data_IF_115035101148
#
_entry.id   IF_115035101148
#
_cell.length_a   1.000
_cell.length_b   1.000
_cell.length_c   1.000
_cell.angle_alpha   90.00
_cell.angle_beta   90.00
_cell.angle_gamma   90.00
#
_symmetry.space_group_name_H-M   'P 1'
#
loop_
_entity.id
_entity.type
_entity.pdbx_description
1 polymer ?
#
# COMPACT_ATOMS: atom_id res chain seq x y z
N UNK A 1 24.80 9.25 -4.80
CA UNK A 1 23.63 8.32 -4.02
C UNK A 1 22.90 8.73 -3.25
N UNK A 2 21.80 8.98 -2.84
CA UNK A 2 21.22 9.31 -1.95
C UNK A 2 20.05 8.16 -1.91
N UNK A 3 19.87 8.12 -0.10
CA UNK A 3 18.84 7.24 0.22
C UNK A 3 17.45 7.77 0.67
N UNK A 4 16.32 7.21 -0.17
CA UNK A 4 15.11 8.26 -0.10
C UNK A 4 13.95 6.74 0.77
N UNK A 5 14.33 7.18 2.49
CA UNK A 5 13.46 6.57 3.50
C UNK A 5 12.03 7.29 3.33
N UNK A 6 11.64 5.98 3.74
CA UNK A 6 9.47 6.11 3.59
C UNK A 6 9.12 6.83 5.24
N UNK A 7 10.17 6.63 6.37
CA UNK A 7 9.65 7.22 7.18
C UNK A 7 9.49 8.64 7.52
N UNK A 8 10.47 9.16 6.54
CA UNK A 8 10.31 10.80 6.46
C UNK A 8 8.72 11.33 5.61
N UNK A 9 8.36 10.26 4.61
CA UNK A 9 7.53 11.08 4.02
C UNK A 9 6.16 10.19 4.46
N UNK A 10 6.28 8.90 5.41
CA UNK A 10 4.78 8.61 6.51
C UNK A 10 4.88 9.73 7.11
N UNK A 11 5.95 10.40 7.98
CA UNK A 11 5.84 11.27 8.89
C UNK A 11 4.81 12.28 8.53
N UNK A 12 4.77 13.15 7.44
CA UNK A 12 4.29 14.26 6.69
C UNK A 12 2.28 13.75 6.68
N UNK A 13 2.55 12.46 6.25
CA UNK A 13 1.37 12.11 6.24
C UNK A 13 0.70 12.16 7.09
N UNK A 14 1.11 11.51 8.26
CA UNK A 14 0.50 11.30 9.11
C UNK A 14 0.42 12.59 9.96
N UNK A 15 1.50 13.47 9.83
CA UNK A 15 0.89 14.79 10.84
C UNK A 15 -0.39 15.54 9.83
N UNK A 16 -0.36 15.39 8.75
CA UNK A 16 -1.50 15.78 8.37
C UNK A 16 -3.01 15.12 8.71
N UNK A 17 -2.89 13.89 8.67
CA UNK A 17 -4.09 12.86 9.32
C UNK A 17 -4.61 13.13 10.19
N UNK A 18 -3.73 13.11 11.71
CA UNK A 18 -3.30 13.23 13.27
C UNK A 18 -4.55 14.83 13.07
N UNK A 19 -3.84 15.87 12.25
CA UNK A 19 -4.71 17.17 12.37
C UNK A 19 -6.41 17.01 11.78
N UNK A 20 -6.29 16.09 10.38
CA UNK A 20 -7.95 16.15 10.38
C UNK A 20 -8.64 14.88 10.99
N UNK A 21 -7.53 14.25 11.44
CA UNK A 21 -8.37 13.32 12.90
C UNK A 21 -9.29 13.84 14.51
N UNK A 22 -8.19 14.96 14.49
CA UNK A 22 -8.78 15.91 15.63
C UNK A 22 -9.88 16.54 14.87
N UNK A 23 -9.83 17.17 14.32
CA UNK A 23 -11.05 17.60 13.36
C UNK A 23 -12.40 17.36 13.32
N UNK A 24 -12.14 15.88 13.42
CA UNK A 24 -13.51 14.76 13.10
C UNK A 24 -13.71 14.76 14.60
N UNK A 25 -13.04 14.32 15.56
CA UNK A 25 -13.10 13.62 16.88
C UNK A 25 -13.72 14.96 17.35
N UNK A 26 -13.54 16.30 17.09
CA UNK A 26 -14.32 17.33 18.01
C UNK A 26 -15.62 17.32 17.40
N UNK A 27 -16.03 16.69 16.04
CA UNK A 27 -17.74 16.78 15.47
C UNK A 27 -17.93 15.18 15.65
N UNK A 28 -17.55 14.24 16.95
CA UNK A 28 -17.91 12.95 17.72
C UNK A 28 -17.37 12.07 16.52
N UNK A 29 -17.24 11.93 15.57
CA UNK A 29 -16.65 11.54 14.63
C UNK A 29 -14.92 10.74 14.99
N UNK A 30 -14.66 9.45 15.42
CA UNK A 30 -13.29 8.42 15.09
C UNK A 30 -13.62 7.70 13.93
N UNK A 31 -12.30 8.53 12.81
CA UNK A 31 -12.04 7.56 11.72
C UNK A 31 -11.60 5.84 12.35
N UNK A 32 -12.27 4.91 11.67
CA UNK A 32 -12.32 3.68 12.10
C UNK A 32 -12.24 2.88 10.91
N UNK A 33 -11.13 1.88 10.78
CA UNK A 33 -10.67 0.88 10.10
C UNK A 33 -11.34 -0.34 9.80
N UNK A 34 -12.38 -0.80 9.41
CA UNK A 34 -12.77 -2.07 9.48
C UNK A 34 -11.55 -3.57 9.09
N UNK A 35 -10.76 -4.05 9.29
CA UNK A 35 -10.11 -5.55 8.94
C UNK A 35 -10.63 -6.30 8.67
N UNK A 36 -10.13 -6.97 7.96
CA UNK A 36 -10.86 -8.63 7.69
C UNK A 36 -9.39 -9.44 7.37
N UNK A 37 -9.23 -10.36 8.64
CA UNK A 37 -7.97 -11.19 8.45
C UNK A 37 -8.98 -12.34 8.30
N UNK A 38 -7.78 -13.93 7.65
CA UNK A 38 -8.37 -15.17 7.25
C UNK A 38 -7.13 -16.26 7.80
N UNK A 39 -7.31 -16.18 9.04
CA UNK A 39 -5.82 -17.36 9.38
C UNK A 39 -4.93 -16.47 10.26
N UNK A 40 -4.08 -17.98 10.58
CA UNK A 40 -2.99 -17.49 11.81
C UNK A 40 -1.38 -16.63 11.29
N UNK A 41 -1.46 -16.13 9.96
CA UNK A 41 -0.18 -15.75 9.82
C UNK A 41 0.35 -14.87 10.42
N UNK A 42 1.70 -15.27 10.92
CA UNK A 42 2.38 -14.16 11.93
C UNK A 42 2.89 -12.96 11.40
N UNK A 43 2.95 -12.81 10.12
CA UNK A 43 3.14 -11.81 8.97
C UNK A 43 1.92 -11.10 9.27
N UNK A 44 0.94 -11.11 9.03
CA UNK A 44 -0.45 -10.56 9.03
C UNK A 44 -0.47 -9.90 10.28
N UNK A 45 -0.48 -10.79 11.28
CA UNK A 45 -0.72 -10.47 12.49
C UNK A 45 0.41 -9.32 13.02
N UNK A 46 1.37 -9.34 12.48
CA UNK A 46 2.74 -8.05 12.98
C UNK A 46 2.23 -7.05 11.64
N UNK A 47 1.68 -7.17 10.57
CA UNK A 47 1.08 -5.90 9.97
C UNK A 47 0.12 -5.29 11.30
N UNK A 48 -0.50 -5.97 11.07
CA UNK A 48 -1.97 -5.23 11.59
C UNK A 48 -1.75 -4.92 13.06
N UNK A 49 -0.57 -5.09 13.75
CA UNK A 49 -0.14 -4.56 15.07
C UNK A 49 0.07 -3.06 14.62
N UNK A 50 1.20 -2.90 12.99
CA UNK A 50 1.76 -1.77 12.88
C UNK A 50 0.85 -1.08 12.96
N UNK A 51 -0.19 -1.36 11.76
CA UNK A 51 -1.67 -0.43 11.62
C UNK A 51 -2.48 0.01 12.63
N UNK A 52 -2.66 -0.64 14.09
CA UNK A 52 -3.46 -0.34 15.20
C UNK A 52 -2.01 0.56 15.84
N UNK A 53 -1.39 0.40 15.77
CA UNK A 53 -0.02 1.27 16.68
C UNK A 53 -0.31 2.70 15.87
N UNK A 54 -0.07 2.79 14.29
CA UNK A 54 -0.12 3.94 13.82
C UNK A 54 -1.82 4.55 13.61
N UNK A 55 -2.93 4.19 14.16
CA UNK A 55 -3.67 4.41 14.11
C UNK A 55 -4.57 5.35 15.29
N UNK A 56 -3.89 4.17 16.41
CA UNK A 56 -3.91 4.82 17.83
C UNK A 56 -3.34 5.85 18.13
N UNK A 57 -2.17 6.16 17.75
CA UNK A 57 -1.40 7.25 17.61
C UNK A 57 -1.81 8.51 16.93
N UNK A 58 -3.09 8.17 16.25
CA UNK A 58 -3.18 9.15 15.35
C UNK A 58 -4.93 9.63 16.01
N UNK A 59 -5.39 8.74 16.79
CA UNK A 59 -6.75 9.14 17.68
C UNK A 59 -7.50 8.45 16.73
N UNK A 60 -7.27 7.41 15.97
CA UNK A 60 -8.33 6.49 14.84
C UNK A 60 -8.10 4.99 15.70
N UNK A 61 -9.48 4.44 14.82
CA UNK A 61 -10.10 3.19 15.70
C UNK A 61 -9.66 2.40 14.36
N UNK A 62 -9.59 1.00 14.97
CA UNK A 62 -9.26 -0.05 13.89
C UNK A 62 -10.16 -1.37 14.69
N UNK A 63 -10.70 -1.78 14.39
CA UNK A 63 -12.13 -3.36 14.48
C UNK A 63 -11.33 -4.16 13.68
N UNK A 64 -11.60 -4.87 13.59
CA UNK A 64 -11.10 -6.47 12.82
C UNK A 64 -11.63 -7.71 13.24
N UNK A 65 -12.29 -8.38 12.18
CA UNK A 65 -12.82 -9.85 12.50
C UNK A 65 -11.54 -10.20 11.58
N UNK A 66 -11.14 -11.77 13.04
CA UNK A 66 -10.45 -12.47 12.49
C UNK A 66 -11.44 -13.84 12.16
N UNK A 67 -11.16 -14.40 11.12
CA UNK A 67 -11.68 -15.62 10.64
C UNK A 67 -10.87 -17.48 10.81
N UNK A 68 -11.38 -18.03 10.38
CA UNK A 68 -10.71 -19.16 10.81
C UNK A 68 -9.98 -19.42 9.19
N UNK A 69 -8.99 -20.25 9.05
CA UNK A 69 -7.97 -20.30 7.77
C UNK A 69 -8.99 -21.88 6.64
N UNK A 70 -10.15 -21.99 7.07
CA UNK A 70 -10.98 -22.99 6.85
C UNK A 70 -12.66 -22.67 7.00
N UNK A 71 -12.56 -20.60 7.10
CA UNK A 71 -13.53 -20.64 6.72
C UNK A 71 -14.66 -20.73 5.37
N UNK A 72 -15.77 -20.26 5.62
CA UNK A 72 -16.57 -20.85 4.26
C UNK A 72 -16.74 -19.40 3.89
N UNK A 73 -16.70 -19.64 2.32
CA UNK A 73 -17.36 -18.02 1.48
C UNK A 73 -18.16 -17.42 1.97
N UNK A 74 -19.15 -17.64 2.55
CA UNK A 74 -20.03 -16.97 2.94
C UNK A 74 -19.88 -15.96 4.46
N UNK A 75 -19.18 -17.18 5.35
CA UNK A 75 -18.69 -16.42 6.68
C UNK A 75 -17.41 -15.45 6.14
N UNK A 76 -17.09 -15.46 5.28
CA UNK A 76 -16.29 -14.13 4.54
C UNK A 76 -16.80 -13.13 3.97
N UNK A 77 -18.01 -13.33 3.08
CA UNK A 77 -18.66 -12.36 2.62
C UNK A 77 -19.64 -11.50 3.91
N UNK A 78 -20.06 -12.40 4.92
CA UNK A 78 -20.76 -11.74 5.80
C UNK A 78 -19.51 -10.45 6.84
N UNK A 79 -18.85 -11.30 6.78
CA UNK A 79 -17.44 -10.22 8.02
C UNK A 79 -17.40 -9.36 7.19
N UNK A 80 -17.28 -9.16 5.63
CA UNK A 80 -17.53 -7.87 5.03
C UNK A 80 -18.68 -7.17 5.14
N UNK A 81 -19.60 -7.98 4.80
CA UNK A 81 -20.63 -6.92 4.91
C UNK A 81 -21.30 -5.98 6.10
N UNK A 82 -20.74 -7.01 6.85
CA UNK A 82 -21.04 -6.32 7.95
C UNK A 82 -20.61 -5.07 8.75
N UNK A 83 -18.95 -4.96 7.91
CA UNK A 83 -18.21 -3.70 7.88
C UNK A 83 -18.66 -2.56 6.99
N UNK A 84 -19.43 -3.30 6.00
CA UNK A 84 -19.54 -2.12 4.90
C UNK A 84 -20.86 -1.66 5.35
N UNK A 85 -21.82 -1.98 6.04
CA UNK A 85 -23.26 -1.96 6.80
C UNK A 85 -22.94 -1.21 8.02
N UNK A 86 -22.04 -0.98 8.50
CA UNK A 86 -21.52 -0.42 9.79
C UNK A 86 -20.93 1.10 9.33
N UNK A 87 -21.99 2.48 10.00
CA UNK A 87 -21.33 3.94 9.57
C UNK A 87 -20.50 4.02 10.25
N UNK A 88 -19.86 3.50 11.35
CA UNK A 88 -18.77 3.81 12.52
C UNK A 88 -17.30 3.21 11.94
N UNK A 89 -17.87 2.43 10.68
CA UNK A 89 -16.77 2.02 9.89
C UNK A 89 -16.28 2.88 8.20
N UNK A 90 -15.10 3.32 8.49
CA UNK A 90 -15.13 4.40 7.79
C UNK A 90 -14.02 3.92 6.05
N UNK A 91 -13.39 2.92 6.53
CA UNK A 91 -12.37 2.63 5.74
C UNK A 91 -12.70 0.73 5.77
N UNK A 92 -12.45 0.15 4.89
CA UNK A 92 -12.12 -1.33 4.63
C UNK A 92 -10.96 -2.24 4.20
N UNK A 93 -9.95 -3.09 5.12
CA UNK A 93 -8.88 -3.52 4.58
C UNK A 93 -9.89 -4.89 4.56
N UNK A 94 -8.78 -5.62 3.86
CA UNK A 94 -8.94 -7.09 3.70
C UNK A 94 -7.30 -7.56 3.30
N UNK A 95 -7.19 -8.23 4.62
CA UNK A 95 -5.75 -9.13 4.20
C UNK A 95 -5.87 -10.05 3.22
N UNK A 96 -4.83 -9.66 2.01
CA UNK A 96 -4.27 -11.06 1.30
C UNK A 96 -2.64 -11.64 1.04
N UNK A 97 -3.05 -12.66 0.48
CA UNK A 97 -3.31 -13.79 -0.11
C UNK A 97 -4.27 -14.59 0.86
N UNK A 98 -5.62 -14.71 0.18
CA UNK A 98 -6.66 -15.51 1.20
C UNK A 98 -6.47 -17.07 0.52
N UNK A 99 -7.08 -17.87 1.85
CA UNK A 99 -7.16 -19.40 1.26
C UNK A 99 -7.69 -19.74 0.01
N UNK A 100 -7.06 -20.48 -0.79
CA UNK A 100 -6.97 -21.43 -1.96
C UNK A 100 -8.64 -21.06 -2.45
N UNK A 101 -9.51 -21.55 -1.47
CA UNK A 101 -10.72 -22.21 -1.81
C UNK A 101 -11.82 -21.00 -1.36
N UNK A 102 -11.43 -19.69 -1.31
CA UNK A 102 -12.06 -18.79 -0.68
C UNK A 102 -12.20 -17.73 -2.41
N UNK A 103 -13.18 -17.05 -3.56
CA UNK A 103 -13.13 -16.37 -4.35
C UNK A 103 -12.96 -15.11 -3.73
N UNK A 104 -11.43 -14.48 -3.98
CA UNK A 104 -10.74 -13.31 -3.54
C UNK A 104 -11.55 -12.40 -4.30
N UNK A 105 -11.38 -12.29 -5.67
CA UNK A 105 -12.67 -11.53 -6.72
C UNK A 105 -13.66 -10.94 -6.47
N UNK A 106 -14.55 -11.75 -5.79
CA UNK A 106 -15.70 -11.84 -4.98
C UNK A 106 -15.91 -10.86 -3.83
N UNK A 107 -15.03 -11.16 -3.07
CA UNK A 107 -14.78 -10.71 -1.75
C UNK A 107 -14.28 -9.23 -2.26
N UNK A 108 -13.38 -8.93 -2.82
CA UNK A 108 -13.16 -7.80 -3.24
C UNK A 108 -14.48 -6.74 -3.78
N UNK A 109 -15.42 -7.42 -4.50
CA UNK A 109 -16.23 -6.76 -5.27
C UNK A 109 -17.57 -6.02 -3.90
N UNK A 110 -17.22 -6.67 -3.10
CA UNK A 110 -17.80 -6.43 -1.59
C UNK A 110 -17.52 -5.43 -0.84
N UNK A 111 -16.18 -4.79 -0.96
CA UNK A 111 -16.34 -3.56 -0.18
C UNK A 111 -16.80 -2.48 -0.82
N UNK A 112 -17.22 -2.01 -0.60
CA UNK A 112 -17.96 -0.84 -0.89
C UNK A 112 -16.52 0.23 -1.98
N UNK A 113 -16.76 0.76 -2.70
CA UNK A 113 -16.13 1.73 -3.42
C UNK A 113 -15.74 2.91 -2.47
N UNK A 114 -16.52 3.42 -1.89
CA UNK A 114 -16.13 4.60 -0.66
C UNK A 114 -15.31 4.36 0.50
N UNK A 115 -15.69 3.14 1.06
CA UNK A 115 -14.97 2.30 2.33
C UNK A 115 -13.81 1.83 1.73
N UNK A 116 -13.42 1.40 0.17
CA UNK A 116 -12.67 0.66 -0.17
C UNK A 116 -10.95 1.40 0.13
N UNK A 117 -10.43 1.63 1.18
CA UNK A 117 -9.20 2.03 1.62
C UNK A 117 -7.94 1.62 1.19
N UNK A 118 -7.99 0.32 0.69
CA UNK A 118 -7.04 -0.22 -0.08
C UNK A 118 -6.61 -0.21 -1.73
N UNK A 119 -7.89 0.45 -1.88
CA UNK A 119 -7.73 0.42 -3.60
C UNK A 119 -8.04 -1.00 -3.96
N UNK A 120 -8.91 -2.38 -3.21
CA UNK A 120 -9.00 -3.30 -3.72
C UNK A 120 -9.83 -3.70 -4.77
N UNK A 121 -11.34 -2.89 -4.36
CA UNK A 121 -12.05 -3.01 -5.88
C UNK A 121 -11.78 -3.13 -6.99
N UNK A 122 -12.54 -3.65 -7.66
CA UNK A 122 -12.16 -3.44 -9.39
C UNK A 122 -12.81 -1.98 -9.85
N UNK A 123 -13.95 -2.02 -9.28
CA UNK A 123 -14.77 -0.39 -9.32
C UNK A 123 -13.97 0.80 -9.16
N UNK A 124 -12.87 0.60 -8.04
CA UNK A 124 -12.18 1.77 -7.44
C UNK A 124 -10.69 1.49 -8.45
N UNK A 125 -10.30 0.56 -9.03
CA UNK A 125 -9.44 1.00 -10.09
C UNK A 125 -9.80 1.31 -11.45
N UNK A 126 -11.34 1.10 -11.81
CA UNK A 126 -11.90 1.50 -13.09
C UNK A 126 -12.08 3.07 -12.83
N UNK A 127 -12.43 3.44 -11.25
CA UNK A 127 -12.82 5.04 -11.17
C UNK A 127 -10.86 5.41 -11.24
N UNK A 128 -10.02 4.65 -11.06
CA UNK A 128 -8.58 5.54 -10.91
C UNK A 128 -8.21 5.41 -12.36
N UNK A 129 -8.70 4.68 -13.07
CA UNK A 129 -7.99 4.49 -14.15
C UNK A 129 -8.93 5.86 -15.73
N UNK A 130 -9.95 6.14 -15.05
CA UNK A 130 -10.78 7.54 -15.67
C UNK A 130 -10.70 8.46 -15.10
N UNK A 131 -9.66 8.78 -14.48
CA UNK A 131 -9.66 9.98 -13.27
C UNK A 131 -10.38 10.53 -12.63
N UNK A 132 -10.88 9.17 -11.93
CA UNK A 132 -12.31 9.68 -11.21
C UNK A 132 -11.66 9.78 -9.92
N UNK A 133 -12.35 10.35 -8.57
CA UNK A 133 -12.12 10.34 -7.84
C UNK A 133 -12.19 9.42 -6.92
N UNK A 134 -11.36 8.47 -6.18
CA UNK A 134 -11.23 7.36 -5.37
C UNK A 134 -9.89 7.20 -4.80
N UNK A 135 -10.07 5.58 -3.79
CA UNK A 135 -8.61 5.60 -3.31
C UNK A 135 -8.03 4.38 -4.08
N UNK A 136 -6.41 4.74 -4.65
CA UNK A 136 -6.08 4.63 -5.10
C UNK A 136 -5.44 3.28 -4.19
N UNK A 137 -4.55 1.93 -5.17
CA UNK A 137 -3.92 0.84 -3.96
C UNK A 137 -2.47 1.72 -3.10
N UNK A 138 -2.98 1.64 -2.28
CA UNK A 138 -2.00 2.19 -1.05
C UNK A 138 -0.62 1.78 -1.33
N UNK A 139 -0.44 0.95 -1.75
CA UNK A 139 0.92 0.34 -2.12
C UNK A 139 1.84 1.44 -3.20
N UNK A 140 1.22 1.45 -4.41
CA UNK A 140 1.10 2.09 -5.52
C UNK A 140 0.89 3.62 -5.19
N UNK A 141 0.00 3.94 -4.18
CA UNK A 141 -0.18 5.93 -4.00
C UNK A 141 1.08 6.09 -3.10
N UNK A 142 1.85 5.14 -1.83
CA UNK A 142 2.86 5.16 -1.15
C UNK A 142 4.47 5.40 -2.49
N UNK A 143 4.62 4.91 -3.02
CA UNK A 143 5.49 4.94 -4.12
C UNK A 143 5.48 6.79 -4.99
N UNK A 144 4.08 6.97 -5.24
CA UNK A 144 3.84 8.34 -6.10
C UNK A 144 4.12 9.60 -4.60
N UNK A 145 3.59 9.04 -3.31
CA UNK A 145 4.35 9.87 -2.42
C UNK A 145 5.46 10.17 -2.15
N UNK A 146 5.93 9.07 -1.92
CA UNK A 146 7.56 9.10 -1.79
C UNK A 146 8.51 10.08 -2.83
N UNK A 147 7.98 10.03 -3.83
CA UNK A 147 8.37 10.15 -5.34
C UNK A 147 7.88 11.89 -4.88
N UNK A 148 6.57 12.08 -4.99
CA UNK A 148 6.49 13.78 -4.44
C UNK A 148 7.07 14.13 -3.10
N UNK A 149 7.31 13.70 -2.15
CA UNK A 149 8.25 13.97 -0.97
C UNK A 149 9.72 14.33 -1.34
N UNK A 150 10.20 13.32 -2.25
CA UNK A 150 11.13 13.77 -2.40
C UNK A 150 11.83 14.48 -3.49
N UNK A 151 10.88 15.68 -4.13
CA UNK A 151 10.71 16.27 -5.13
C UNK A 151 11.27 15.70 -6.28
N UNK A 152 11.06 14.31 -6.80
CA UNK A 152 11.65 13.38 -8.02
C UNK A 152 10.90 14.26 -8.97
N UNK A 153 11.96 14.94 -9.92
CA UNK A 153 11.35 15.89 -11.46
C UNK A 153 10.82 14.75 -12.10
N UNK A 154 9.48 14.56 -12.09
CA UNK A 154 8.56 13.80 -13.30
C UNK A 154 8.03 14.72 -14.60
N UNK A 155 8.37 16.66 -14.45
CA UNK A 155 7.76 17.56 -15.04
C UNK A 155 8.22 17.80 -16.02
N UNK A 156 7.33 17.71 -17.40
CA UNK A 156 8.24 17.96 -18.59
C UNK A 156 8.69 16.51 -19.34
N UNK A 157 9.12 15.78 -18.81
CA UNK A 157 9.01 14.31 -19.78
C UNK A 157 8.05 13.69 -20.16
N UNK A 158 8.49 12.95 -21.15
CA UNK A 158 7.14 12.40 -21.96
C UNK A 158 7.47 10.66 -20.97
N UNK A 159 6.69 10.58 -19.88
CA UNK A 159 6.63 10.25 -18.82
C UNK A 159 6.02 8.73 -19.63
N UNK A 160 7.47 7.72 -20.02
CA UNK A 160 6.95 6.27 -20.74
C UNK A 160 6.44 5.32 -19.61
N UNK A 161 5.45 4.67 -19.57
CA UNK A 161 5.49 3.63 -18.12
C UNK A 161 5.89 2.11 -19.09
N UNK A 162 7.10 1.47 -19.04
CA UNK A 162 6.88 0.10 -19.59
C UNK A 162 6.64 -0.60 -18.22
N UNK A 163 5.85 -1.84 -18.65
CA UNK A 163 5.40 -2.79 -17.25
C UNK A 163 6.10 -4.03 -18.09
N UNK A 164 6.66 -4.31 -17.13
CA UNK A 164 7.63 -5.73 -16.78
C UNK A 164 7.16 -7.25 -16.34
N UNK A 165 7.00 -8.20 -16.81
CA UNK A 165 6.58 -9.27 -15.94
C UNK A 165 7.17 -10.40 -16.36
N UNK A 166 6.81 -11.28 -16.12
CA UNK A 166 7.76 -12.77 -15.88
C UNK A 166 7.83 -13.72 -17.45
N UNK A 167 7.37 -13.05 -18.43
CA UNK A 167 6.92 -13.16 -19.81
C UNK A 167 7.93 -12.14 -20.50
N UNK A 168 8.56 -11.11 -19.78
CA UNK A 168 9.23 -10.14 -20.98
C UNK A 168 11.00 -10.51 -21.00
N UNK A 169 11.16 -10.36 -22.08
CA UNK A 169 12.33 -11.13 -22.59
C UNK A 169 13.35 -9.40 -22.59
N UNK A 170 14.72 -9.66 -21.92
CA UNK A 170 15.82 -8.91 -21.93
C UNK A 170 14.94 -7.66 -20.85
N UNK A 171 14.81 -8.44 -19.76
CA UNK A 171 14.43 -7.24 -18.69
C UNK A 171 15.22 -5.94 -18.35
N UNK A 172 16.88 -6.28 -18.55
CA UNK A 172 17.90 -5.23 -18.68
C UNK A 172 17.88 -4.50 -19.96
N UNK A 173 17.11 -4.85 -20.70
CA UNK A 173 16.65 -3.63 -22.21
C UNK A 173 16.19 -2.69 -21.60
N UNK A 174 15.00 -3.05 -20.86
CA UNK A 174 14.40 -2.12 -20.21
C UNK A 174 14.88 -1.01 -19.28
N UNK A 175 15.28 -1.95 -18.23
CA UNK A 175 15.87 -1.15 -16.49
C UNK A 175 17.21 -0.40 -16.98
N UNK A 176 17.87 -0.28 -18.07
CA UNK A 176 18.81 0.62 -18.42
C UNK A 176 18.74 1.69 -19.16
N UNK A 177 17.10 1.52 -19.47
CA UNK A 177 16.94 2.76 -20.32
C UNK A 177 15.59 3.56 -19.11
N UNK A 178 15.63 3.26 -18.51
CA UNK A 178 14.55 3.35 -17.30
C UNK A 178 15.23 4.57 -16.41
N UNK A 179 14.69 6.04 -16.17
CA UNK A 179 14.84 6.72 -15.36
C UNK A 179 14.80 6.33 -13.69
N UNK A 180 13.52 5.68 -13.40
CA UNK A 180 12.91 5.47 -12.36
C UNK A 180 12.56 3.56 -12.98
N UNK A 181 13.08 3.04 -11.81
CA UNK A 181 12.53 1.61 -11.54
C UNK A 181 11.89 1.52 -10.46
N UNK A 182 10.70 0.69 -10.20
CA UNK A 182 10.09 0.28 -9.38
C UNK A 182 9.76 -1.43 -9.20
N UNK A 183 10.48 -1.67 -8.41
CA UNK A 183 10.31 -3.10 -8.14
C UNK A 183 9.25 -3.81 -7.15
N UNK A 184 8.57 -4.71 -7.73
CA UNK A 184 7.43 -5.33 -7.25
C UNK A 184 6.75 -6.83 -7.84
N UNK A 185 8.39 -7.37 -8.14
CA UNK A 185 8.03 -8.52 -8.38
C UNK A 185 7.72 -9.61 -7.51
N UNK A 186 8.59 -9.27 -6.27
CA UNK A 186 8.11 -10.74 -4.98
C UNK A 186 9.73 -11.38 -5.12
N UNK A 187 10.45 -11.12 -5.96
CA UNK A 187 11.78 -12.03 -6.19
C UNK A 187 13.00 -10.90 -5.46
N UNK A 188 13.73 -12.05 -4.43
CA UNK A 188 14.75 -11.49 -3.98
C UNK A 188 15.67 -11.35 -4.91
N UNK A 189 16.46 -9.91 -4.67
CA UNK A 189 17.73 -8.90 -5.97
C UNK A 189 17.36 -9.55 -7.19
N UNK A 190 16.36 -9.56 -7.77
CA UNK A 190 16.42 -9.60 -8.74
C UNK A 190 16.43 -8.62 -10.08
N UNK A 191 17.21 -7.26 -9.20
CA UNK A 191 17.42 -6.20 -10.10
C UNK A 191 18.67 -6.63 -9.41
N UNK A 192 19.97 -6.44 -10.85
CA UNK A 192 21.21 -6.67 -9.92
C UNK A 192 22.15 -5.13 -10.90
N UNK A 193 22.88 -5.05 -10.38
CA UNK A 193 24.13 -3.62 -10.59
C UNK A 193 24.19 -3.79 -12.42
N UNK A 194 24.31 -4.52 -13.34
CA UNK A 194 24.32 -4.51 -14.82
C UNK A 194 22.90 -4.14 -15.41
N UNK A 195 21.84 -4.11 -14.36
CA UNK A 195 20.81 -3.69 -14.86
C UNK A 195 20.04 -2.35 -14.60
N UNK A 196 21.16 -1.41 -13.95
CA UNK A 196 20.71 0.25 -13.47
C UNK A 196 21.88 0.80 -14.32
N UNK A 197 21.82 2.06 -14.29
CA UNK A 197 22.66 3.14 -14.57
C UNK A 197 22.80 4.54 -13.13
N UNK A 198 24.10 4.94 -13.08
CA UNK A 198 24.47 6.09 -12.49
C UNK A 198 22.80 6.73 -12.33
N UNK A 199 22.18 7.22 -13.25
CA UNK A 199 21.14 8.08 -13.02
C UNK A 199 20.31 7.30 -12.59
N UNK A 200 19.89 5.98 -12.77
CA UNK A 200 18.79 5.46 -12.14
C UNK A 200 18.63 5.90 -10.58
N UNK A 201 16.39 5.65 -10.21
CA UNK A 201 16.11 5.66 -9.30
C UNK A 201 15.54 4.25 -8.66
N UNK A 202 15.87 3.86 -8.36
CA UNK A 202 15.46 2.55 -7.42
C UNK A 202 14.39 2.42 -6.10
N UNK A 203 13.09 2.07 -6.40
CA UNK A 203 11.99 2.26 -5.75
C UNK A 203 11.59 0.60 -5.29
N UNK A 204 11.94 0.06 -4.53
CA UNK A 204 11.95 -1.29 -3.97
C UNK A 204 10.66 -1.47 -3.28
N UNK A 205 9.71 -2.32 -3.75
CA UNK A 205 8.34 -2.51 -2.72
C UNK A 205 8.30 -3.71 -2.25
N UNK A 206 9.38 -4.59 -2.82
CA UNK A 206 9.53 -5.94 -2.64
C UNK A 206 10.13 -6.23 -1.18
N UNK A 207 8.94 -6.94 -0.47
CA UNK A 207 9.98 -7.79 1.04
C UNK A 207 9.69 -9.09 0.68
N UNK A 208 11.07 -9.67 1.27
CA UNK A 208 11.06 -10.97 0.90
C UNK A 208 12.28 -11.22 2.36
N UNK A 209 12.06 -12.67 2.54
CA UNK A 209 12.40 -13.11 3.30
C UNK A 209 13.88 -14.05 3.66
N UNK A 210 14.94 -13.73 3.16
CA UNK A 210 15.95 -14.79 2.94
C UNK A 210 16.96 -15.17 3.86
N UNK A 211 17.09 -16.08 4.19
CA UNK A 211 17.90 -16.76 5.60
C UNK A 211 17.73 -16.03 7.22
N UNK A 212 16.48 -16.16 6.84
CA UNK A 212 15.84 -15.00 8.39
C UNK A 212 16.35 -13.74 8.28
N UNK A 213 16.56 -12.83 7.03
CA UNK A 213 16.63 -11.19 7.01
C UNK A 213 15.88 -10.59 6.00
N UNK A 214 15.37 -9.86 6.32
CA UNK A 214 14.69 -9.17 5.45
C UNK A 214 15.08 -8.08 3.75
N UNK A 215 14.79 -8.48 2.89
CA UNK A 215 15.26 -7.87 1.48
C UNK A 215 14.65 -7.60 0.52
N UNK A 216 14.52 -6.82 -0.56
CA UNK A 216 13.96 -6.21 -1.11
C UNK A 216 14.11 -6.97 -2.84
N UNK A 217 12.91 -6.29 -3.28
CA UNK A 217 13.69 -7.40 -4.98
C UNK A 217 14.65 -6.81 -5.53
N UNK A 218 15.55 -5.96 -5.26
CA UNK A 218 16.53 -4.79 -5.65
C UNK A 218 18.19 -5.55 -4.63
N UNK A 219 19.04 -6.00 -5.22
CA UNK A 219 20.51 -5.84 -5.01
C UNK A 219 21.04 -4.50 -4.61
N UNK A 220 22.10 -5.05 -3.02
CA UNK A 220 22.81 -4.02 -2.43
C UNK A 220 23.69 -3.49 -3.75
N UNK A 221 24.23 -4.11 -4.75
CA UNK A 221 25.03 -3.24 -5.89
C UNK A 221 24.81 -3.16 -6.17
N UNK A 222 22.99 -3.03 -6.52
CA UNK A 222 22.57 -1.89 -7.75
C UNK A 222 22.25 -1.05 -7.08
N UNK A 223 21.84 -0.49 -5.83
CA UNK A 223 21.66 0.43 -5.11
C UNK A 223 23.01 1.69 -4.94
N UNK A 224 24.36 1.04 -5.08
CA UNK A 224 25.22 1.22 -4.79
C UNK A 224 25.87 1.94 -6.34
N UNK A 225 25.35 1.59 -7.26
CA UNK A 225 25.53 1.87 -9.11
C UNK A 225 24.83 3.16 -9.18
N UNK A 226 23.45 3.14 -8.27
CA UNK A 226 22.14 4.35 -8.50
C UNK A 226 22.03 5.69 -8.43
N UNK A 227 21.73 6.56 -8.55
CA UNK A 227 21.45 8.18 -8.12
C UNK A 227 20.69 8.18 -6.62
N UNK A 228 19.92 7.30 -6.88
CA UNK A 228 18.66 7.47 -5.65
C UNK A 228 18.36 5.82 -5.09
N UNK A 229 17.93 5.20 -4.24
CA UNK A 229 17.24 4.15 -3.85
C UNK A 229 16.49 3.88 -2.42
N UNK A 230 15.11 3.04 -2.07
CA UNK A 230 15.00 3.19 -1.59
C UNK A 230 14.95 2.10 -0.37
N UNK A 231 15.35 2.42 0.59
CA UNK A 231 15.98 0.58 1.68
C UNK A 231 14.87 -0.11 1.84
N UNK A 232 14.78 -1.49 2.00
CA UNK A 232 14.46 -2.58 2.31
C UNK A 232 15.25 -3.13 3.46
N UNK A 233 14.66 -3.34 4.53
CA UNK A 233 13.28 -1.97 5.11
C UNK A 233 13.97 -0.83 5.61
N UNK A 234 12.73 -0.63 5.49
CA UNK A 234 12.48 1.07 5.49
C UNK A 234 12.24 1.96 4.85
N UNK A 235 12.17 1.66 3.42
CA UNK A 235 11.47 2.26 2.47
C UNK A 235 9.57 2.31 2.16
N UNK A 236 9.66 1.88 0.56
CA UNK A 236 7.86 2.37 0.66
C UNK A 236 7.13 0.89 1.42
N UNK A 237 7.35 0.06 2.36
CA UNK A 237 6.66 -0.09 3.59
C UNK A 237 6.12 0.80 4.51
N UNK A 238 7.05 1.74 5.08
CA UNK A 238 6.73 2.64 6.00
C UNK A 238 5.84 3.42 5.56
N UNK A 239 5.29 3.68 4.49
CA UNK A 239 4.27 4.48 4.01
C UNK A 239 2.57 3.58 3.81
N UNK A 240 2.93 2.40 3.54
CA UNK A 240 1.62 1.61 3.08
C UNK A 240 1.03 2.24 3.85
N UNK A 241 0.90 2.01 5.54
CA UNK A 241 0.12 1.82 6.74
C UNK A 241 -0.14 3.29 6.91
N UNK A 242 0.43 4.58 6.69
CA UNK A 242 0.38 5.95 6.51
C UNK A 242 -0.82 6.30 5.38
N UNK A 243 -0.41 5.55 4.11
CA UNK A 243 -1.54 6.36 3.41
C UNK A 243 -2.61 5.33 3.62
N UNK A 244 -2.97 4.21 4.10
CA UNK A 244 -4.50 3.51 4.80
C UNK A 244 -5.06 4.55 5.94
N UNK A 245 -4.30 5.05 6.63
CA UNK A 245 -5.10 6.31 8.00
C UNK A 245 -5.31 7.18 7.08
N UNK A 246 -4.21 7.68 5.62
CA UNK A 246 -5.09 8.78 5.32
C UNK A 246 -6.48 8.42 4.75
N UNK A 247 -6.48 7.44 3.58
CA UNK A 247 -7.85 6.69 3.15
C UNK A 247 -8.58 6.87 4.06
N UNK A 248 -8.50 6.45 5.12
CA UNK A 248 -9.85 5.84 6.05
C UNK A 248 -10.41 7.43 6.73
N UNK A 249 -9.52 8.41 6.88
CA UNK A 249 -9.17 9.96 7.80
C UNK A 249 -10.64 10.46 6.20
N UNK A 250 -10.00 10.56 5.30
CA UNK A 250 -10.64 11.17 4.14
C UNK A 250 -12.11 9.88 3.78
N UNK A 251 -12.10 9.17 4.20
CA UNK A 251 -13.37 8.12 3.96
C UNK A 251 -14.12 8.96 4.81
N UNK A 252 -13.71 9.15 6.41
CA UNK A 252 -14.59 9.40 7.42
C UNK A 252 -15.29 10.93 6.71
N UNK A 253 -14.12 12.32 6.47
CA UNK A 253 -14.40 13.42 5.72
C UNK A 253 -15.41 13.34 4.83
N UNK A 254 -15.23 12.39 3.88
CA UNK A 254 -16.67 12.14 2.65
C UNK A 254 -18.00 11.80 3.72
N UNK A 255 -17.76 10.63 4.05
CA UNK A 255 -19.21 10.05 4.94
C UNK A 255 -20.14 11.59 5.76
N UNK A 256 -19.46 12.71 6.04
CA UNK A 256 -20.19 13.72 6.46
C UNK A 256 -21.01 14.89 5.15
N UNK A 257 -19.95 14.74 4.16
CA UNK A 257 -20.69 15.40 3.27
C UNK A 257 -22.20 15.05 2.09
N UNK A 258 -22.76 13.89 2.65
CA UNK A 258 -23.79 13.52 2.21
C UNK A 258 -25.18 13.28 3.39
#
# INVERSE_FOLDING_TARGET
MRELRGAEAASAICTDAMRQTAELIERGIAPCLGVVRIGDDAADAAYERGIRKRFDAAGAKVESICLSADCTQEEAEEAIAKLAADDSVHGILLFMPLPKHLDADRLRTLIPAEKDADGANPLSAGLLMGGRDCFAPCTAEAVIRLIEHYKIDLGGKNATVTVCHTATRSLAAHTLNADIIIASAGKPEMITADMVTERSILIDVGINTVNGRLCGDIAAEACQNAAAYTPVPGGVGALTTAVLLMHTVRAAMRAQKE
#
